data_IF_319348672194
#
_entry.id   IF_319348672194
#
_cell.length_a   1.000
_cell.length_b   1.000
_cell.length_c   1.000
_cell.angle_alpha   90.00
_cell.angle_beta   90.00
_cell.angle_gamma   90.00
#
_symmetry.space_group_name_H-M   'P 1'
#
loop_
_entity.id
_entity.type
_entity.pdbx_description
1 polymer ?
#
# COMPACT_ATOMS: atom_id res chain seq x y z
N UNK A 1 21.77 27.67 19.29
CA UNK A 1 22.17 26.96 18.78
C UNK A 1 21.60 26.57 17.58
N UNK A 2 21.55 27.73 16.43
CA UNK A 2 20.15 27.41 15.29
C UNK A 2 21.10 26.47 14.74
N UNK A 3 20.26 25.32 13.92
CA UNK A 3 20.29 24.15 13.56
C UNK A 3 20.06 24.54 12.11
N UNK A 4 20.98 24.78 11.28
CA UNK A 4 20.61 24.62 9.74
C UNK A 4 20.23 23.49 8.80
N UNK A 5 19.39 23.13 8.29
CA UNK A 5 18.79 22.02 7.90
C UNK A 5 17.97 22.81 6.80
N UNK A 6 18.06 21.42 5.39
CA UNK A 6 17.20 21.74 4.22
C UNK A 6 16.43 20.36 4.39
N UNK A 7 15.10 20.42 3.85
CA UNK A 7 14.28 19.85 3.75
C UNK A 7 13.84 19.67 2.04
N UNK A 8 14.09 18.73 1.42
CA UNK A 8 13.85 18.75 -0.20
C UNK A 8 12.92 17.12 -0.15
N UNK A 9 11.50 18.10 -0.29
CA UNK A 9 9.74 17.33 -0.62
C UNK A 9 10.37 16.54 -2.26
N UNK A 10 9.90 15.03 -1.93
CA UNK A 10 9.80 14.53 -3.38
C UNK A 10 8.77 15.20 -4.10
N UNK A 11 8.95 14.74 -5.58
CA UNK A 11 7.90 14.85 -6.24
C UNK A 11 6.44 14.45 -6.21
N UNK A 12 5.50 14.82 -6.24
CA UNK A 12 4.03 14.63 -5.75
C UNK A 12 3.54 14.56 -7.22
N UNK A 13 3.07 12.86 -7.54
CA UNK A 13 3.05 12.85 -9.39
C UNK A 13 1.31 13.50 -9.45
N UNK A 14 1.24 13.26 -8.83
CA UNK A 14 -1.00 13.01 -8.70
C UNK A 14 -1.26 12.76 -7.68
N UNK A 15 -2.54 13.57 -7.77
CA UNK A 15 -3.47 14.00 -6.75
C UNK A 15 -4.85 13.85 -7.19
N UNK A 16 -5.39 12.90 -6.78
CA UNK A 16 -7.57 12.37 -7.43
C UNK A 16 -7.93 12.38 -5.85
N UNK A 17 -9.02 13.14 -6.26
CA UNK A 17 -9.79 13.63 -5.67
C UNK A 17 -11.62 13.20 -5.67
N UNK A 18 -12.46 13.57 -4.65
CA UNK A 18 -13.98 13.52 -5.42
C UNK A 18 -14.59 12.22 -5.85
N UNK A 19 -13.40 11.13 -6.14
CA UNK A 19 -13.83 10.07 -6.56
C UNK A 19 -13.94 8.81 -5.52
N UNK A 20 -14.84 7.85 -5.60
CA UNK A 20 -14.23 6.59 -4.75
C UNK A 20 -12.73 6.09 -4.88
N UNK A 21 -12.35 6.13 -3.41
CA UNK A 21 -10.56 5.22 -3.42
C UNK A 21 -10.52 3.98 -3.99
N UNK A 22 -11.82 3.43 -3.73
CA UNK A 22 -11.59 1.94 -4.67
C UNK A 22 -11.10 2.05 -5.86
N UNK A 23 -12.41 2.47 -6.75
CA UNK A 23 -12.28 2.84 -8.01
C UNK A 23 -11.07 3.69 -9.01
N UNK A 24 -10.52 4.43 -7.91
CA UNK A 24 -9.54 5.16 -8.03
C UNK A 24 -8.20 4.14 -7.80
N UNK A 25 -7.85 3.70 -7.83
CA UNK A 25 -6.67 2.76 -7.21
C UNK A 25 -6.88 1.93 -7.89
N UNK A 26 -7.75 1.41 -8.19
CA UNK A 26 -7.88 -0.04 -9.10
C UNK A 26 -7.57 0.18 -10.65
N UNK A 27 -8.05 1.73 -11.10
CA UNK A 27 -7.94 2.28 -12.22
C UNK A 27 -6.39 2.21 -12.24
N UNK A 28 -5.71 3.74 -11.50
CA UNK A 28 -4.28 3.32 -11.65
C UNK A 28 -3.41 2.23 -11.41
N UNK A 29 -3.88 1.40 -10.36
CA UNK A 29 -2.81 -0.03 -10.60
C UNK A 29 -2.90 -0.56 -11.96
N UNK A 30 -4.36 -0.55 -12.44
CA UNK A 30 -4.27 -1.23 -14.32
C UNK A 30 -3.49 -0.44 -15.13
N UNK A 31 -3.81 1.27 -15.03
CA UNK A 31 -2.67 2.34 -15.77
C UNK A 31 -1.80 1.78 -15.63
N UNK A 32 -0.69 1.39 -14.51
CA UNK A 32 0.83 1.73 -14.17
C UNK A 32 1.07 0.13 -14.56
N UNK A 33 0.44 -0.97 -14.56
CA UNK A 33 0.17 -2.00 -14.99
C UNK A 33 0.98 -3.29 -13.94
N UNK A 34 0.46 -2.38 -12.45
CA UNK A 34 0.55 -3.13 -11.39
C UNK A 34 0.02 -4.34 -11.09
N UNK A 35 0.91 -5.94 -10.92
CA UNK A 35 0.25 -6.70 -10.99
C UNK A 35 0.16 -7.37 -9.83
N UNK A 36 0.63 -6.45 -8.64
CA UNK A 36 0.86 -7.08 -7.27
C UNK A 36 0.74 -5.64 -6.55
N UNK A 37 -0.31 -5.38 -5.90
CA UNK A 37 0.01 -4.01 -4.71
C UNK A 37 -0.27 -4.24 -3.37
N UNK A 38 0.20 -4.23 -2.60
CA UNK A 38 0.65 -4.14 -1.46
C UNK A 38 -0.12 -3.11 -0.64
N UNK A 39 -1.46 -2.76 0.28
CA UNK A 39 -1.49 -1.65 0.99
C UNK A 39 -0.86 -1.30 2.28
N UNK A 40 -0.84 0.03 2.13
CA UNK A 40 0.21 0.41 3.69
C UNK A 40 -1.04 1.73 4.20
N UNK A 41 -1.71 1.12 5.01
CA UNK A 41 -2.82 2.19 5.45
C UNK A 41 -3.33 2.17 7.38
N UNK A 42 -3.80 3.10 7.50
CA UNK A 42 -3.93 3.72 9.03
C UNK A 42 -4.47 2.09 9.46
N UNK A 43 -4.04 1.82 10.84
CA UNK A 43 -4.72 0.73 11.59
C UNK A 43 -6.24 1.37 12.14
N UNK A 44 -6.11 2.72 12.48
CA UNK A 44 -7.69 2.97 12.96
C UNK A 44 -8.72 3.20 11.44
N UNK A 45 -8.01 3.45 10.31
CA UNK A 45 -9.00 3.63 8.81
C UNK A 45 -9.25 2.09 8.97
N UNK A 46 -8.20 1.30 8.89
CA UNK A 46 -8.77 -0.05 8.48
C UNK A 46 -9.62 -0.78 9.31
N UNK A 47 -9.85 -0.45 10.70
CA UNK A 47 -10.53 -1.36 11.53
C UNK A 47 -12.03 -0.46 11.89
N UNK A 48 -11.78 1.18 11.28
CA UNK A 48 -13.15 1.77 11.58
C UNK A 48 -14.16 2.26 10.63
N UNK A 49 -13.58 1.73 9.28
CA UNK A 49 -14.16 1.77 8.12
C UNK A 49 -14.03 0.51 7.08
N UNK A 50 -15.01 0.41 6.41
CA UNK A 50 -14.77 -0.90 5.44
C UNK A 50 -14.22 0.00 4.36
N UNK A 51 -13.47 0.99 4.39
CA UNK A 51 -13.25 1.88 3.19
C UNK A 51 -11.72 0.94 2.62
N UNK A 52 -11.41 0.48 3.51
CA UNK A 52 -9.81 -0.48 2.90
C UNK A 52 -10.55 -2.02 2.55
N UNK A 53 -11.57 -2.63 3.12
CA UNK A 53 -12.35 -3.78 2.16
C UNK A 53 -12.62 -3.62 0.98
N UNK A 54 -13.12 -2.21 0.64
CA UNK A 54 -13.76 -1.91 -0.56
C UNK A 54 -12.18 -2.13 -1.30
N UNK A 55 -10.97 -0.78 -1.38
CA UNK A 55 -9.71 -1.12 -1.87
C UNK A 55 -9.13 -2.87 -2.09
N UNK A 56 -9.18 -3.46 -0.94
CA UNK A 56 -9.10 -4.95 -1.48
C UNK A 56 -9.83 -5.71 -2.15
N UNK A 57 -11.20 -5.72 -2.05
CA UNK A 57 -12.20 -5.68 -3.58
C UNK A 57 -12.17 -5.62 -4.51
N UNK A 58 -11.50 -4.12 -5.21
CA UNK A 58 -11.62 -3.65 -6.06
C UNK A 58 -10.05 -4.23 -6.87
N UNK A 59 -9.10 -4.62 -6.11
CA UNK A 59 -7.95 -4.94 -6.20
C UNK A 59 -7.81 -6.22 -7.15
N UNK A 60 -9.01 -6.37 -6.01
CA UNK A 60 -9.20 -8.45 -6.27
C UNK A 60 -7.68 -9.29 -5.99
N UNK A 61 -7.32 -10.23 -6.87
CA UNK A 61 -6.31 -10.94 -6.95
C UNK A 61 -5.09 -9.94 -6.71
N UNK A 62 -4.71 -8.87 -7.08
CA UNK A 62 -4.10 -8.12 -7.40
C UNK A 62 -3.06 -7.46 -5.74
N UNK A 63 -4.41 -7.82 -5.00
CA UNK A 63 -3.87 -6.85 -3.68
C UNK A 63 -3.26 -8.44 -2.90
N UNK A 64 -1.90 -8.24 -2.74
CA UNK A 64 -1.24 -9.15 -1.97
C UNK A 64 -0.52 -9.32 -0.65
N UNK A 65 -1.11 -8.24 -0.33
CA UNK A 65 -1.43 -7.73 1.60
C UNK A 65 -1.77 -6.44 1.35
N UNK A 66 -1.90 -6.25 3.07
CA UNK A 66 -2.33 -5.00 3.44
C UNK A 66 -1.30 -5.15 5.17
N UNK A 67 -0.74 -3.92 5.09
CA UNK A 67 -0.16 -3.78 6.60
C UNK A 67 -0.61 -2.30 7.07
N UNK A 68 -1.68 -2.42 8.37
CA UNK A 68 -2.52 -1.76 9.38
C UNK A 68 -1.46 -1.22 10.45
N UNK A 69 -0.45 -1.92 10.64
CA UNK A 69 0.52 -1.84 11.96
C UNK A 69 1.37 -0.73 12.03
N UNK A 70 0.96 0.37 11.14
CA UNK A 70 2.01 1.73 11.40
C UNK A 70 1.97 2.33 12.06
N UNK A 71 2.51 2.55 13.13
CA UNK A 71 2.14 3.78 14.88
C UNK A 71 2.73 4.83 14.22
N UNK A 72 1.88 6.06 14.74
CA UNK A 72 2.12 7.30 14.73
C UNK A 72 3.90 7.73 14.84
N UNK A 73 4.22 8.78 13.57
CA UNK A 73 5.78 8.68 13.75
C UNK A 73 6.91 7.99 12.63
N UNK A 74 6.15 7.22 11.99
CA UNK A 74 6.68 5.71 11.47
C UNK A 74 8.06 5.30 12.01
N UNK A 75 8.32 4.91 13.09
CA UNK A 75 9.37 4.38 13.51
C UNK A 75 10.10 3.41 12.73
N UNK A 76 11.58 3.73 13.16
CA UNK A 76 12.40 2.60 12.19
C UNK A 76 11.70 1.10 11.90
N UNK A 77 11.39 0.50 13.25
CA UNK A 77 11.10 -1.01 13.27
C UNK A 77 10.21 -0.99 12.90
N UNK A 78 8.89 -0.10 12.63
CA UNK A 78 7.85 -0.11 11.55
C UNK A 78 7.35 -0.51 10.57
N UNK A 79 8.47 0.43 9.59
CA UNK A 79 9.14 0.37 8.04
C UNK A 79 10.02 -1.02 8.19
N UNK A 80 10.38 -1.59 8.87
CA UNK A 80 11.05 -3.05 8.41
C UNK A 80 10.27 -3.56 8.54
N UNK A 81 9.20 -3.69 9.46
CA UNK A 81 8.19 -4.81 9.58
C UNK A 81 7.28 -4.51 7.86
N UNK A 82 7.05 -3.28 7.94
CA UNK A 82 6.35 -3.83 6.84
C UNK A 82 7.13 -3.95 5.52
N UNK A 83 8.04 -3.31 5.04
CA UNK A 83 9.00 -4.18 4.28
C UNK A 83 9.37 -5.66 4.52
N UNK A 84 9.16 -6.11 5.31
CA UNK A 84 9.34 -7.62 5.72
C UNK A 84 8.09 -8.39 5.19
N UNK A 85 7.03 -8.10 5.71
CA UNK A 85 5.70 -8.27 4.95
C UNK A 85 5.29 -8.49 3.59
N UNK A 86 5.24 -7.07 3.50
CA UNK A 86 5.52 -6.90 1.81
C UNK A 86 6.49 -8.06 0.92
N UNK A 87 7.62 -8.37 1.07
CA UNK A 87 8.96 -9.26 0.58
C UNK A 87 7.90 -10.42 1.04
N UNK A 88 7.76 -10.65 2.62
CA UNK A 88 6.57 -11.96 2.20
C UNK A 88 5.51 -12.22 1.65
N UNK A 89 4.98 -11.35 1.25
CA UNK A 89 3.59 -11.42 0.46
C UNK A 89 4.08 -11.15 -1.27
N UNK A 90 5.08 -10.63 -1.48
CA UNK A 90 6.23 -10.85 -2.83
C UNK A 90 6.15 -12.40 -3.36
N UNK A 91 6.63 -13.45 -1.93
CA UNK A 91 7.48 -14.89 -2.28
C UNK A 91 6.31 -15.71 -1.89
N UNK A 92 4.55 -15.16 -1.80
CA UNK A 92 3.96 -16.49 -1.50
C UNK A 92 3.29 -16.85 -2.95
N UNK A 93 3.53 -16.01 -3.61
CA UNK A 93 3.31 -16.27 -5.19
C UNK A 93 3.97 -17.57 -5.92
N UNK A 94 4.15 -18.74 -5.60
CA UNK A 94 4.35 -19.96 -6.14
C UNK A 94 3.51 -21.18 -5.64
N UNK A 95 2.22 -20.63 -6.22
CA UNK A 95 1.13 -21.72 -6.25
C UNK A 95 0.07 -21.41 -7.08
N UNK A 96 -0.27 -21.93 -8.03
CA UNK A 96 0.73 -23.10 -9.24
C UNK A 96 -0.36 -22.98 -10.99
N UNK A 97 0.97 -23.15 -11.53
CA UNK A 97 0.56 -23.56 -13.15
C UNK A 97 1.38 -24.69 -13.32
N UNK A 98 0.35 -25.69 -13.90
CA UNK A 98 1.22 -27.06 -14.29
C UNK A 98 2.53 -26.87 -15.92
N UNK A 99 3.41 -27.02 -15.46
CA UNK A 99 4.32 -27.20 -16.49
C UNK A 99 3.79 -28.12 -17.49
N UNK A 100 3.24 -28.19 -18.86
CA UNK A 100 3.28 -28.58 -19.76
C UNK A 100 1.97 -27.73 -20.97
#
# INVERSE_FOLDING_TARGET
>A
MTQAGQVVFSKMEEVVWGKPAADTVAALAQKRGAERVFLMVSGTLNRTTDEIDKLRLALGNKCVGTFDKMPPHTPRSAVIAAAEQARAARSKCRSGGPRR
#
